data_IF_778285018891
#
_entry.id   IF_778285018891
#
_cell.length_a   1.000
_cell.length_b   1.000
_cell.length_c   1.000
_cell.angle_alpha   90.00
_cell.angle_beta   90.00
_cell.angle_gamma   90.00
#
_symmetry.space_group_name_H-M   'P 1'
#
loop_
_entity.id
_entity.type
_entity.pdbx_description
1 polymer ?
#
# COMPACT_ATOMS: atom_id res chain seq x y z
N UNK A 1 10.02 24.02 6.89
CA UNK A 1 10.09 23.33 5.25
C UNK A 1 9.74 21.96 5.25
N UNK A 2 10.05 21.04 6.32
CA UNK A 2 9.76 20.11 6.23
C UNK A 2 8.16 19.29 6.21
N UNK A 3 7.20 20.03 6.87
CA UNK A 3 5.52 20.33 6.84
C UNK A 3 5.08 20.54 6.02
N UNK A 4 5.74 21.62 5.27
CA UNK A 4 5.20 22.17 3.60
C UNK A 4 5.27 21.11 2.80
N UNK A 5 6.52 20.63 2.60
CA UNK A 5 6.56 19.35 1.69
C UNK A 5 5.99 18.48 1.87
N UNK A 6 5.81 18.02 3.41
CA UNK A 6 4.71 16.63 3.69
C UNK A 6 3.45 16.89 3.06
N UNK A 7 2.56 18.34 3.31
CA UNK A 7 1.52 18.85 2.84
C UNK A 7 1.25 18.62 1.52
N UNK A 8 2.63 18.67 0.69
CA UNK A 8 2.26 19.17 -0.96
C UNK A 8 2.61 17.56 -1.34
N UNK A 9 3.37 16.97 -0.37
CA UNK A 9 3.37 15.31 -1.00
C UNK A 9 1.61 14.54 -0.77
N UNK A 10 1.25 14.97 -0.25
CA UNK A 10 -0.34 14.13 0.82
C UNK A 10 -1.17 15.06 -0.46
N UNK A 11 -1.16 16.02 -0.52
CA UNK A 11 -2.25 16.30 -1.65
C UNK A 11 -1.70 15.82 -3.14
N UNK A 12 -0.38 16.04 -3.24
CA UNK A 12 -0.28 15.42 -5.43
C UNK A 12 -0.97 13.64 -4.99
N UNK A 13 -0.47 13.57 -3.68
CA UNK A 13 -0.93 11.79 -3.51
C UNK A 13 -2.13 11.59 -3.39
N UNK A 14 -3.25 12.39 -3.10
CA UNK A 14 -4.84 12.09 -2.87
C UNK A 14 -5.33 12.63 -4.40
N UNK A 15 -4.60 13.14 -4.76
CA UNK A 15 -5.00 13.50 -6.76
C UNK A 15 -4.85 12.56 -7.69
N UNK A 16 -4.07 11.57 -6.98
CA UNK A 16 -2.89 10.78 -7.97
C UNK A 16 -4.18 9.57 -7.58
N UNK A 17 -4.72 9.45 -6.35
CA UNK A 17 -5.72 8.46 -6.52
C UNK A 17 -7.43 8.82 -6.87
N UNK A 18 -7.47 10.20 -6.97
CA UNK A 18 -8.62 10.44 -7.81
C UNK A 18 -8.15 10.37 -9.29
N UNK A 19 -7.47 10.78 -9.89
CA UNK A 19 -7.20 10.50 -11.17
C UNK A 19 -6.91 8.76 -11.94
N UNK A 20 -6.50 7.71 -10.76
CA UNK A 20 -6.73 6.87 -11.05
C UNK A 20 -7.87 5.86 -11.33
N UNK A 21 -9.05 6.78 -10.26
CA UNK A 21 -10.62 6.48 -10.29
C UNK A 21 -11.26 6.92 -11.63
N UNK A 22 -10.89 8.27 -12.17
CA UNK A 22 -11.57 8.82 -13.13
C UNK A 22 -10.84 8.79 -14.43
N UNK A 23 -9.47 7.74 -14.37
CA UNK A 23 -9.31 7.47 -15.31
C UNK A 23 -9.66 5.46 -15.66
N UNK A 24 -9.59 5.24 -14.84
CA UNK A 24 -10.85 3.51 -15.06
C UNK A 24 -11.79 3.78 -15.23
N UNK A 25 -12.58 4.97 -14.94
CA UNK A 25 -13.93 4.94 -15.24
C UNK A 25 -13.90 5.74 -16.49
N UNK A 26 -13.16 6.18 -17.30
CA UNK A 26 -13.04 6.02 -18.97
C UNK A 26 -12.71 5.69 -19.69
N UNK A 27 -11.46 4.91 -19.31
CA UNK A 27 -10.79 3.95 -20.34
C UNK A 27 -11.25 2.82 -19.93
N UNK A 28 -11.86 2.14 -19.16
CA UNK A 28 -11.95 1.14 -18.69
C UNK A 28 -10.90 0.46 -17.69
N UNK A 29 -10.95 -0.73 -17.06
CA UNK A 29 -10.50 -1.09 -15.77
C UNK A 29 -9.55 -2.33 -16.57
N UNK A 30 -7.98 -1.66 -17.03
CA UNK A 30 -6.78 -2.37 -17.39
C UNK A 30 -5.82 -2.08 -16.48
N UNK A 31 -5.40 -2.57 -14.73
CA UNK A 31 -4.27 -2.09 -13.68
C UNK A 31 -3.20 -2.91 -14.26
N UNK A 32 -2.91 -3.42 -15.16
CA UNK A 32 -1.50 -3.71 -15.95
C UNK A 32 -0.95 -3.03 -16.87
N UNK A 33 -1.75 -1.86 -17.46
CA UNK A 33 -1.48 -1.01 -18.15
C UNK A 33 -0.88 -0.05 -17.42
N UNK A 34 -2.02 0.48 -16.62
CA UNK A 34 -1.83 1.36 -15.61
C UNK A 34 -0.45 1.48 -14.69
N UNK A 35 -0.01 0.53 -14.01
CA UNK A 35 1.41 -0.02 -13.84
C UNK A 35 2.84 -0.42 -14.75
N UNK A 36 2.51 -0.62 -15.89
CA UNK A 36 3.48 -0.08 -16.66
C UNK A 36 3.39 1.27 -16.79
N UNK A 37 2.52 1.94 -17.30
CA UNK A 37 3.38 3.28 -17.44
C UNK A 37 3.24 4.48 -16.46
N UNK A 38 3.13 3.30 -14.87
CA UNK A 38 3.59 4.07 -14.07
C UNK A 38 4.97 3.97 -13.60
N UNK A 39 5.49 3.42 -14.19
CA UNK A 39 6.87 2.34 -14.19
C UNK A 39 7.74 3.50 -15.15
N UNK A 40 6.81 3.03 -16.35
CA UNK A 40 7.98 3.66 -17.35
C UNK A 40 8.02 4.85 -17.45
N UNK A 41 7.08 5.80 -17.27
CA UNK A 41 7.31 7.04 -17.23
C UNK A 41 8.20 8.22 -16.26
N UNK A 42 9.12 7.62 -15.09
CA UNK A 42 9.62 8.03 -14.45
C UNK A 42 11.30 7.05 -14.92
N UNK A 43 11.42 6.59 -15.93
CA UNK A 43 12.70 5.86 -16.37
C UNK A 43 13.23 6.63 -16.65
N UNK A 44 12.75 8.26 -17.80
CA UNK A 44 13.72 9.19 -18.38
C UNK A 44 14.39 9.76 -17.27
N UNK A 45 13.19 10.28 -16.24
CA UNK A 45 13.61 10.68 -15.13
C UNK A 45 14.95 10.46 -14.21
N UNK A 46 15.13 9.32 -13.93
CA UNK A 46 16.15 8.22 -13.74
C UNK A 46 17.66 8.29 -14.17
N UNK A 47 17.29 8.31 -15.77
CA UNK A 47 18.25 8.69 -16.96
C UNK A 47 19.20 9.68 -16.18
N UNK A 48 18.97 10.36 -15.91
CA UNK A 48 19.30 11.68 -15.51
C UNK A 48 20.82 11.83 -13.87
N UNK A 49 19.82 10.94 -13.27
CA UNK A 49 20.46 10.42 -11.92
C UNK A 49 21.63 9.53 -12.21
N UNK A 50 21.91 8.96 -13.16
CA UNK A 50 22.31 7.39 -13.45
C UNK A 50 23.91 7.70 -12.95
N UNK A 51 24.63 8.36 -12.91
CA UNK A 51 25.90 8.57 -12.06
C UNK A 51 26.20 8.39 -10.30
N UNK A 52 24.98 8.86 -9.95
CA UNK A 52 24.63 8.51 -8.70
C UNK A 52 24.08 6.84 -8.17
N UNK A 53 23.03 6.43 -9.12
CA UNK A 53 22.71 4.98 -9.41
C UNK A 53 24.04 4.06 -9.41
N UNK A 54 25.14 4.48 -10.25
CA UNK A 54 26.27 3.76 -10.44
C UNK A 54 27.20 3.42 -9.85
N UNK A 55 27.40 4.68 -8.82
CA UNK A 55 28.40 4.52 -7.46
C UNK A 55 27.94 3.89 -6.53
N UNK A 56 26.55 4.01 -6.10
CA UNK A 56 25.83 3.17 -5.14
C UNK A 56 25.42 1.90 -5.33
N UNK A 57 25.43 1.67 -6.72
CA UNK A 57 25.63 0.01 -7.13
C UNK A 57 26.66 -0.70 -7.00
N UNK A 58 27.73 -0.18 -7.01
CA UNK A 58 29.42 -0.42 -7.27
C UNK A 58 29.37 -0.95 -5.43
N UNK A 59 28.93 0.56 -4.70
CA UNK A 59 29.16 0.10 -2.82
C UNK A 59 28.30 -0.96 -2.74
N UNK A 60 27.20 -1.33 -3.04
CA UNK A 60 26.24 -2.19 -2.86
C UNK A 60 26.87 -3.94 -2.89
N UNK A 61 27.86 -3.59 -3.85
CA UNK A 61 28.08 -4.98 -4.36
C UNK A 61 29.69 -5.28 -3.90
N UNK A 62 29.98 -4.02 -3.06
CA UNK A 62 31.07 -4.59 -2.17
C UNK A 62 30.66 -5.22 -1.03
N UNK A 63 29.42 -4.95 -0.62
CA UNK A 63 28.84 -4.98 0.90
C UNK A 63 29.30 -6.77 1.58
N UNK A 64 29.29 -6.76 2.83
CA UNK A 64 29.53 -8.47 3.22
C UNK A 64 28.53 -9.46 3.01
N UNK A 65 28.76 -10.57 2.48
CA UNK A 65 28.06 -11.56 2.22
C UNK A 65 27.09 -12.04 3.25
N UNK A 66 25.67 -12.34 2.88
CA UNK A 66 24.80 -12.45 4.13
C UNK A 66 24.93 -14.02 4.41
N UNK A 67 25.52 -14.15 5.24
CA UNK A 67 25.24 -15.69 6.34
C UNK A 67 24.06 -15.82 6.25
N UNK A 68 23.31 -16.84 5.32
CA UNK A 68 21.99 -17.30 5.21
C UNK A 68 21.93 -18.58 5.99
N UNK A 69 21.85 -19.09 7.75
CA UNK A 69 21.38 -20.29 7.75
C UNK A 69 20.49 -21.11 6.40
N UNK A 70 20.87 -22.26 6.63
CA UNK A 70 20.33 -23.36 5.70
C UNK A 70 20.19 -23.28 4.03
N UNK A 71 20.89 -21.58 3.68
CA UNK A 71 21.13 -21.31 2.37
C UNK A 71 22.20 -21.30 1.71
N UNK A 72 23.13 -21.53 0.91
CA UNK A 72 24.33 -21.72 0.15
C UNK A 72 24.21 -20.81 -0.87
N UNK A 73 23.54 -19.45 -0.32
CA UNK A 73 23.99 -18.28 -1.25
C UNK A 73 24.78 -16.99 -0.62
N UNK A 74 26.17 -16.81 -1.76
CA UNK A 74 27.00 -15.87 -1.08
C UNK A 74 26.50 -14.91 -1.96
N UNK A 75 25.19 -14.30 -1.49
CA UNK A 75 25.19 -12.75 -1.93
C UNK A 75 25.16 -11.77 -1.15
N UNK A 76 25.70 -10.55 -2.05
CA UNK A 76 26.03 -8.98 -0.31
C UNK A 76 24.59 -8.74 0.14
N UNK A 77 24.74 -8.20 1.22
CA UNK A 77 23.77 -8.24 1.90
C UNK A 77 22.82 -7.37 1.64
N UNK A 78 23.31 -6.07 1.32
CA UNK A 78 22.69 -4.54 0.84
C UNK A 78 21.61 -5.00 -0.83
N UNK A 79 22.44 -6.05 -1.32
CA UNK A 79 21.74 -6.31 -2.89
C UNK A 79 20.33 -7.45 -2.43
N UNK A 80 21.06 -8.03 -1.72
CA UNK A 80 19.53 -9.32 -0.78
C UNK A 80 18.38 -8.32 -0.66
N UNK A 81 18.56 -7.35 0.42
CA UNK A 81 17.58 -6.53 0.97
C UNK A 81 17.32 -5.56 0.00
N UNK A 82 17.95 -5.36 -1.12
CA UNK A 82 16.73 -4.46 -2.21
C UNK A 82 16.46 -5.21 -2.91
N UNK A 83 16.38 -6.70 -3.24
CA UNK A 83 15.46 -7.45 -3.58
C UNK A 83 14.59 -7.88 -3.38
N UNK A 84 14.69 -8.16 -1.65
CA UNK A 84 13.15 -8.65 -0.83
C UNK A 84 12.46 -7.20 -0.52
N UNK A 85 13.29 -5.80 -0.69
CA UNK A 85 11.90 -4.78 -0.63
C UNK A 85 11.76 -4.52 -1.78
N UNK A 86 12.42 -4.39 -3.18
CA UNK A 86 11.34 -4.77 -4.18
C UNK A 86 10.90 -5.10 -4.97
N UNK A 87 10.45 -7.07 -4.46
CA UNK A 87 9.56 -7.74 -4.42
C UNK A 87 8.55 -7.54 -3.76
N UNK A 88 8.57 -6.97 -2.61
CA UNK A 88 7.42 -7.04 -1.54
C UNK A 88 6.86 -5.47 -2.07
N UNK A 89 7.30 -4.52 -2.58
CA UNK A 89 7.10 -3.14 -3.15
C UNK A 89 5.98 -3.77 -4.38
N UNK A 90 6.70 -4.76 -4.90
CA UNK A 90 6.10 -4.49 -6.20
C UNK A 90 4.52 -5.39 -5.71
N UNK A 91 4.36 -6.53 -4.95
CA UNK A 91 3.47 -7.08 -4.83
C UNK A 91 2.24 -6.56 -3.72
N UNK A 92 3.10 -5.46 -2.91
CA UNK A 92 2.19 -4.39 -1.98
C UNK A 92 1.20 -3.11 -3.50
N UNK A 93 2.69 -2.36 -4.58
CA UNK A 93 1.92 -2.01 -5.00
C UNK A 93 0.65 -2.33 -6.11
N UNK A 94 0.94 -3.40 -6.90
CA UNK A 94 0.13 -4.28 -7.80
C UNK A 94 -0.86 -4.78 -6.72
N UNK A 95 -1.47 -5.24 -5.73
CA UNK A 95 -2.42 -5.52 -5.10
C UNK A 95 -3.10 -3.75 -4.67
N UNK A 96 -2.21 -2.74 -4.43
CA UNK A 96 -3.21 -1.54 -4.49
C UNK A 96 -3.93 -1.25 -5.38
N UNK A 97 -2.81 -0.93 -6.93
CA UNK A 97 -3.46 -0.75 -7.88
C UNK A 97 -5.00 -1.72 -8.51
N UNK A 98 -5.05 -3.04 -8.10
CA UNK A 98 -5.92 -4.04 -8.24
C UNK A 98 -7.20 -3.48 -7.46
N UNK A 99 -6.71 -2.98 -6.04
CA UNK A 99 -8.03 -2.48 -5.32
C UNK A 99 -8.46 -0.88 -6.14
N UNK A 100 -7.62 -0.35 -6.53
CA UNK A 100 -8.34 1.21 -6.89
C UNK A 100 -8.80 1.10 -8.38
N UNK A 101 -9.00 -0.29 -9.28
CA UNK A 101 -9.60 -1.01 -10.12
C UNK A 101 -11.12 -1.18 -9.83
N UNK A 102 -11.17 -1.71 -8.50
CA UNK A 102 -12.46 -2.54 -7.56
C UNK A 102 -13.32 -1.54 -7.04
N UNK A 103 -12.68 -0.11 -5.95
CA UNK A 103 -12.95 0.01 -5.16
C UNK A 103 -12.87 1.98 -5.49
N UNK A 104 -13.57 2.89 -4.96
CA UNK A 104 -13.19 4.12 -4.56
C UNK A 104 -12.19 4.27 -4.53
N UNK A 105 -11.45 5.64 -4.49
CA UNK A 105 -10.42 6.18 -4.19
C UNK A 105 -9.96 6.04 -2.63
N UNK A 106 -11.17 6.37 -1.95
CA UNK A 106 -11.53 6.32 -0.49
C UNK A 106 -10.96 5.07 0.10
N UNK A 107 -11.44 4.24 0.01
CA UNK A 107 -11.33 2.70 0.39
C UNK A 107 -9.93 2.24 -0.21
N UNK A 108 -9.30 2.68 -1.07
CA UNK A 108 -7.76 2.74 -1.70
C UNK A 108 -6.96 2.76 0.02
N UNK A 109 -7.68 4.22 -0.25
CA UNK A 109 -6.80 5.53 0.61
C UNK A 109 -6.51 4.61 1.90
N UNK A 110 -8.15 4.20 3.01
CA UNK A 110 -7.91 3.21 4.20
C UNK A 110 -7.02 1.92 4.17
N UNK A 111 -7.18 1.19 2.85
CA UNK A 111 -6.44 0.31 3.27
C UNK A 111 -5.37 0.36 3.09
N UNK A 112 -4.60 1.25 2.43
CA UNK A 112 -3.01 2.03 2.69
C UNK A 112 -2.77 1.95 3.92
N UNK A 113 -3.50 3.20 4.53
CA UNK A 113 -3.19 3.33 6.43
C UNK A 113 -3.21 2.42 6.72
N UNK A 114 -4.20 1.30 6.80
CA UNK A 114 -4.27 0.45 7.84
C UNK A 114 -2.86 -0.44 7.48
N UNK A 115 -3.06 -1.02 6.00
CA UNK A 115 -1.36 -1.96 5.81
C UNK A 115 -0.14 -1.24 6.47
N UNK A 116 0.12 0.54 6.49
CA UNK A 116 1.15 0.62 7.30
C UNK A 116 1.17 1.05 8.72
N UNK A 117 -0.28 0.92 9.30
CA UNK A 117 -0.45 0.97 10.29
C UNK A 117 -0.45 -0.56 11.00
N UNK A 118 -0.70 -1.92 10.92
CA UNK A 118 -0.01 -3.10 10.70
C UNK A 118 1.32 -3.08 11.19
N UNK A 119 1.75 -2.66 9.03
CA UNK A 119 3.36 -2.82 9.64
C UNK A 119 3.93 -2.49 10.52
N UNK A 120 3.58 -1.22 11.34
CA UNK A 120 4.36 -0.24 12.64
C UNK A 120 3.56 -1.34 13.61
N UNK A 121 2.67 -1.64 13.90
CA UNK A 121 2.66 -2.84 15.09
C UNK A 121 2.88 -3.90 15.06
N UNK A 122 3.89 -4.54 13.97
CA UNK A 122 4.52 -5.42 13.61
C UNK A 122 6.06 -5.38 14.42
N UNK A 123 6.33 -4.27 13.74
CA UNK A 123 8.04 -3.40 14.04
C UNK A 123 7.93 -3.47 15.52
N UNK A 124 7.04 -2.36 16.11
CA UNK A 124 6.63 -2.41 17.41
C UNK A 124 7.13 -4.04 18.04
N UNK A 125 6.39 -4.67 18.12
CA UNK A 125 6.29 -6.55 19.04
C UNK A 125 7.58 -6.87 18.67
N UNK A 126 8.09 -6.98 17.31
CA UNK A 126 9.59 -7.56 17.12
C UNK A 126 10.97 -6.78 17.60
N UNK A 127 10.45 -5.81 17.80
CA UNK A 127 11.74 -4.35 18.48
C UNK A 127 11.44 -4.75 20.11
N UNK A 128 10.73 -5.77 20.77
CA UNK A 128 9.84 -5.38 21.89
C UNK A 128 10.09 -4.12 22.50
N UNK A 129 9.90 -2.99 22.04
CA UNK A 129 9.75 -1.88 22.32
C UNK A 129 8.98 -1.64 23.02
N UNK A 130 9.24 -1.06 24.42
CA UNK A 130 8.11 -0.77 25.56
C UNK A 130 7.24 -0.13 24.68
N UNK A 131 5.75 -0.79 24.48
CA UNK A 131 4.64 -0.14 24.46
C UNK A 131 3.77 0.87 25.06
N UNK A 132 4.20 2.10 25.09
CA UNK A 132 4.00 3.76 25.88
C UNK A 132 2.28 3.61 25.52
N UNK A 133 1.89 4.62 26.43
CA UNK A 133 0.32 4.70 26.70
C UNK A 133 -0.39 5.25 25.42
N UNK A 134 0.50 5.94 24.38
CA UNK A 134 0.12 6.82 23.08
C UNK A 134 0.06 5.74 22.22
N UNK A 135 0.22 4.14 21.97
CA UNK A 135 0.60 3.70 20.86
C UNK A 135 -0.85 2.55 21.33
N UNK A 136 -1.07 2.42 22.25
CA UNK A 136 -2.38 1.79 22.89
C UNK A 136 -3.84 2.83 22.47
N UNK A 137 -3.65 4.09 22.50
CA UNK A 137 -4.43 5.13 22.39
C UNK A 137 -4.94 5.09 20.71
N UNK A 138 -3.59 5.20 19.87
CA UNK A 138 -3.84 5.19 18.56
C UNK A 138 -3.83 3.83 17.72
N UNK A 139 -3.96 2.73 18.29
CA UNK A 139 -4.00 1.34 18.72
C UNK A 139 -5.80 1.58 18.25
N UNK A 140 -6.37 1.85 18.79
CA UNK A 140 -7.93 2.10 19.83
C UNK A 140 -8.29 3.00 18.58
N UNK A 141 -7.74 4.30 18.47
CA UNK A 141 -8.17 5.12 17.21
C UNK A 141 -8.00 4.65 15.93
N UNK A 142 -7.16 3.82 15.57
CA UNK A 142 -7.11 2.90 14.18
C UNK A 142 -8.39 2.08 13.55
N UNK A 143 -8.38 1.34 14.89
CA UNK A 143 -9.33 0.16 14.89
C UNK A 143 -10.88 0.91 15.02
N UNK A 144 -11.14 1.99 16.05
CA UNK A 144 -12.44 2.08 15.66
C UNK A 144 -12.96 3.13 14.70
N UNK A 145 -12.19 4.19 13.67
CA UNK A 145 -11.88 4.69 12.60
C UNK A 145 -12.14 3.30 11.66
N UNK A 146 -11.59 2.67 11.59
CA UNK A 146 -11.25 1.00 10.55
C UNK A 146 -13.17 0.80 10.78
N UNK A 147 -13.81 0.61 12.04
CA UNK A 147 -14.89 -0.31 12.44
C UNK A 147 -15.87 0.74 11.61
N UNK A 148 -15.85 2.30 11.75
CA UNK A 148 -16.66 3.51 11.80
C UNK A 148 -17.08 2.69 9.85
N UNK A 149 -15.90 3.06 8.97
CA UNK A 149 -15.92 2.65 7.78
C UNK A 149 -16.22 1.39 7.37
N UNK A 150 -15.76 0.36 7.99
CA UNK A 150 -15.98 -1.27 7.56
C UNK A 150 -17.29 -1.10 8.37
N UNK A 151 -17.95 -0.63 8.86
CA UNK A 151 -19.70 -1.24 8.86
C UNK A 151 -20.80 -0.01 8.57
N UNK A 152 -21.63 -0.03 7.52
CA UNK A 152 -22.92 0.39 7.48
C UNK A 152 -23.72 0.42 6.24
N UNK A 153 -22.70 0.93 4.96
CA UNK A 153 -23.60 1.48 3.84
C UNK A 153 -24.21 0.36 3.17
N UNK A 154 -23.73 -1.05 3.38
CA UNK A 154 -23.71 -2.20 2.44
C UNK A 154 -23.91 -3.30 3.31
N UNK A 155 -23.66 -3.66 3.90
CA UNK A 155 -24.41 -4.80 4.67
C UNK A 155 -25.61 -4.35 5.43
N UNK A 156 -25.91 -3.16 5.97
CA UNK A 156 -27.67 -3.18 6.22
C UNK A 156 -28.38 -2.53 4.51
N UNK A 157 -27.89 -2.10 3.66
CA UNK A 157 -28.62 -2.35 2.35
C UNK A 157 -28.80 -3.60 1.58
N UNK A 158 -27.57 -4.85 2.19
CA UNK A 158 -27.82 -6.25 1.17
C UNK A 158 -28.44 -6.65 2.85
N UNK A 159 -28.81 -6.80 3.74
CA UNK A 159 -29.59 -7.25 5.34
C UNK A 159 -30.97 -6.98 4.79
N UNK A 160 -31.60 -5.52 4.26
CA UNK A 160 -32.47 -4.97 4.20
C UNK A 160 -33.14 -5.61 3.19
N UNK A 161 -32.71 -5.68 1.90
CA UNK A 161 -33.36 -6.24 0.59
C UNK A 161 -33.12 -7.70 1.18
N UNK A 162 -32.33 -8.63 1.29
CA UNK A 162 -32.31 -9.78 1.71
C UNK A 162 -33.80 -10.18 2.25
N UNK A 163 -34.03 -9.40 3.64
CA UNK A 163 -35.48 -9.48 4.16
C UNK A 163 -36.61 -9.11 3.54
N UNK A 164 -36.64 -8.27 3.07
CA UNK A 164 -37.37 -7.75 1.87
C UNK A 164 -38.38 -8.76 0.87
N UNK A 165 -37.24 -8.70 0.35
CA UNK A 165 -37.80 -10.44 -0.31
C UNK A 165 -38.10 -11.81 -0.37
N UNK A 166 -37.78 -12.37 1.00
CA UNK A 166 -38.10 -13.05 1.66
C UNK A 166 -39.68 -13.18 2.38
N UNK A 167 -40.08 -12.09 2.31
CA UNK A 167 -40.85 -11.86 3.14
C UNK A 167 -42.31 -11.42 2.06
N UNK A 168 -42.00 -11.27 1.10
CA UNK A 168 -43.05 -11.17 -0.05
C UNK A 168 -43.64 -12.81 -1.03
N UNK A 169 -42.02 -13.08 -0.67
CA UNK A 169 -42.30 -14.72 -1.76
C UNK A 169 -43.02 -15.96 -0.25
N UNK A 170 -43.31 -15.70 0.90
CA UNK A 170 -44.41 -16.00 1.90
C UNK A 170 -45.89 -15.85 1.85
N UNK A 171 -46.49 -14.91 1.19
CA UNK A 171 -47.61 -14.10 1.78
C UNK A 171 -48.17 -14.31 -0.01
N UNK A 172 -47.72 -15.16 -0.96
CA UNK A 172 -48.44 -15.44 -2.07
C UNK A 172 -48.18 -16.96 -1.90
#
# INVERSE_FOLDING_TARGET
VGIALLTTALFMSARMGIYQEELNKKYGKNPKEALYFTHLLPLPAFALLYNNIYEHFLIALQSDPLDVPYVPIYMPKMIAYLIGNMVTQYMCIGSVYYLTSECSSLTVTLVITLRKFVSLLFSIVYFKNSFTMWHWIGTLMVFTGTLIFTEVPQMLMQSTVSTTVQKDKKSQ
#
